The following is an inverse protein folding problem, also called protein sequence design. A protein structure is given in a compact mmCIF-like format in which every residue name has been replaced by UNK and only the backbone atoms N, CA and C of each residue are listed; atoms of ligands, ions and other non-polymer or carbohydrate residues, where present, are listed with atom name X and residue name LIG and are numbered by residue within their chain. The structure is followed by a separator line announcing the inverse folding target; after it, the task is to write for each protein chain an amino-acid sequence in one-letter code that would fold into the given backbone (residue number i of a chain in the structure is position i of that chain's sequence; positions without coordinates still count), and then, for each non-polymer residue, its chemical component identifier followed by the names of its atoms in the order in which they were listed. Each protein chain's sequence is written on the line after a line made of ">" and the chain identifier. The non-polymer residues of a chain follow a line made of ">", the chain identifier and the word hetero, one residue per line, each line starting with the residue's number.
data_IF_753482350587
#
_entry.id   IF_753482350587
#
_cell.length_a   1.000
_cell.length_b   1.000
_cell.length_c   1.000
_cell.angle_alpha   90.00
_cell.angle_beta   90.00
_cell.angle_gamma   90.00
#
_symmetry.space_group_name_H-M   'P 1'
#
loop_
_entity.id
_entity.type
_entity.pdbx_description
1 polymer ?
#
# COMPACT_ATOMS: atom_id res chain seq x y z
N UNK A 1 -36.19 -35.52 6.03
CA UNK A 1 -35.34 -34.21 6.32
C UNK A 1 -34.28 -34.09 5.72
N UNK A 2 -33.44 -33.64 4.79
CA UNK A 2 -32.54 -33.60 3.78
C UNK A 2 -31.87 -32.45 4.89
N UNK A 3 -30.77 -32.26 5.57
CA UNK A 3 -29.99 -31.60 6.16
C UNK A 3 -29.29 -31.09 4.46
N UNK A 4 -29.60 -29.75 4.28
CA UNK A 4 -28.53 -29.79 3.79
C UNK A 4 -26.96 -28.50 4.18
N UNK A 5 -26.44 -29.74 4.67
CA UNK A 5 -24.87 -28.94 3.95
C UNK A 5 -24.78 -27.68 3.48
N UNK A 6 -24.95 -26.70 3.90
CA UNK A 6 -24.03 -25.56 3.51
C UNK A 6 -22.82 -25.53 3.54
N UNK A 7 -22.00 -25.81 2.93
CA UNK A 7 -20.65 -25.82 2.57
C UNK A 7 -20.67 -24.15 2.68
N UNK A 8 -19.73 -24.23 3.97
CA UNK A 8 -18.74 -22.65 4.58
C UNK A 8 -17.92 -22.62 3.60
N UNK A 9 -18.15 -21.70 2.25
CA UNK A 9 -17.57 -20.91 1.34
C UNK A 9 -16.29 -19.68 2.34
N UNK A 10 -15.28 -20.48 2.53
CA UNK A 10 -14.19 -19.39 3.50
C UNK A 10 -13.97 -18.78 2.49
N UNK A 11 -14.35 -17.29 2.72
CA UNK A 11 -13.95 -16.49 1.85
C UNK A 11 -12.42 -15.99 2.27
N UNK A 12 -11.98 -16.68 1.62
CA UNK A 12 -10.74 -16.60 1.38
C UNK A 12 -10.43 -14.60 1.43
N UNK A 13 -10.10 -14.04 1.91
CA UNK A 13 -9.89 -12.84 1.28
C UNK A 13 -9.21 -12.12 0.15
N UNK A 14 -9.92 -11.76 -1.25
CA UNK A 14 -9.46 -11.50 -2.21
C UNK A 14 -8.05 -10.94 -2.19
N UNK A 15 -6.93 -11.57 -2.63
CA UNK A 15 -5.49 -10.55 -3.05
C UNK A 15 -5.63 -9.71 -3.35
N UNK A 16 -4.58 -8.75 -3.32
CA UNK A 16 -4.19 -7.29 -3.49
C UNK A 16 -3.60 -7.47 -4.75
N UNK A 17 -3.74 -7.47 -6.14
CA UNK A 17 -3.09 -7.97 -7.51
C UNK A 17 -2.39 -6.32 -7.90
N UNK A 18 -1.06 -6.12 -7.80
CA UNK A 18 -0.81 -5.00 -8.02
C UNK A 18 0.20 -5.09 -9.64
N UNK A 19 -0.52 -3.79 -10.36
CA UNK A 19 0.68 -3.74 -11.60
C UNK A 19 1.08 -2.60 -11.68
N UNK A 20 2.31 -2.37 -12.39
CA UNK A 20 3.54 -1.47 -12.69
C UNK A 20 2.44 -0.10 -13.53
N UNK A 21 2.43 0.84 -12.76
CA UNK A 21 2.18 2.40 -13.80
C UNK A 21 3.23 3.03 -14.29
N UNK A 22 3.64 2.62 -16.09
CA UNK A 22 4.67 3.37 -16.36
C UNK A 22 3.86 4.77 -17.18
N UNK A 23 4.31 5.69 -16.82
CA UNK A 23 4.12 7.08 -17.62
C UNK A 23 5.89 7.94 -17.63
N UNK A 24 5.54 8.56 -18.22
CA UNK A 24 6.69 9.39 -18.99
C UNK A 24 7.68 10.24 -17.73
N UNK A 25 6.71 10.62 -16.75
CA UNK A 25 7.15 11.39 -15.69
C UNK A 25 7.96 10.18 -14.30
N UNK A 26 7.77 9.03 -14.50
CA UNK A 26 8.17 8.11 -13.86
C UNK A 26 9.91 7.73 -13.88
N UNK A 27 10.60 8.61 -15.12
CA UNK A 27 12.01 8.01 -15.66
C UNK A 27 12.68 9.10 -15.12
N UNK A 28 11.89 10.26 -13.58
CA UNK A 28 12.38 11.31 -13.35
C UNK A 28 13.09 10.57 -12.00
N UNK A 29 14.43 10.57 -12.01
CA UNK A 29 15.37 10.32 -11.41
C UNK A 29 15.74 11.85 -10.38
N UNK A 30 15.12 11.37 -9.19
CA UNK A 30 15.94 12.97 -8.16
C UNK A 30 16.95 11.55 -7.65
N UNK A 31 18.46 12.92 -7.61
CA UNK A 31 19.29 12.21 -6.91
C UNK A 31 19.61 10.57 -7.07
N UNK A 32 19.59 9.64 -8.42
CA UNK A 32 19.73 8.44 -8.62
C UNK A 32 18.98 7.49 -8.05
N UNK A 33 17.71 8.09 -7.31
CA UNK A 33 16.66 6.80 -6.98
C UNK A 33 15.67 7.57 -7.72
N UNK A 34 14.91 6.30 -8.20
CA UNK A 34 13.71 6.53 -9.31
C UNK A 34 12.74 5.59 -8.73
N UNK A 35 11.41 6.29 -8.37
CA UNK A 35 10.21 5.69 -7.91
C UNK A 35 9.59 5.00 -9.06
N UNK A 36 8.98 3.49 -8.44
CA UNK A 36 8.21 2.95 -9.48
C UNK A 36 6.56 3.46 -8.44
N UNK A 37 5.45 3.25 -9.69
CA UNK A 37 3.84 3.16 -9.33
C UNK A 37 3.51 1.78 -9.13
N UNK A 38 2.42 1.53 -8.13
CA UNK A 38 1.88 0.08 -8.49
C UNK A 38 0.26 0.76 -8.27
N UNK A 39 -0.50 0.56 -9.18
CA UNK A 39 -1.80 0.13 -8.87
C UNK A 39 -2.70 -1.21 -8.83
N UNK A 40 -3.50 -1.28 -7.88
CA UNK A 40 -4.97 -2.42 -7.39
C UNK A 40 -5.17 -2.66 -8.61
N UNK A 41 -5.43 -3.98 -8.98
CA UNK A 41 -6.25 -4.36 -10.13
C UNK A 41 -7.87 -3.81 -10.43
N UNK A 42 -8.03 -4.82 -8.66
CA UNK A 42 -9.61 -4.57 -8.22
C UNK A 42 -10.22 -3.47 -7.08
N UNK A 43 -9.27 -2.79 -6.78
CA UNK A 43 -9.11 -1.71 -6.03
C UNK A 43 -8.54 -0.67 -6.15
N UNK A 44 -9.18 0.68 -6.57
CA UNK A 44 -8.54 2.33 -7.20
C UNK A 44 -8.27 3.11 -5.51
N UNK A 45 -8.23 2.50 -4.67
CA UNK A 45 -7.95 3.37 -3.67
C UNK A 45 -6.65 2.67 -3.37
N UNK A 46 -6.28 1.48 -3.61
CA UNK A 46 -5.02 1.15 -3.10
C UNK A 46 -3.84 0.96 -4.38
N UNK A 47 -2.84 1.60 -3.78
CA UNK A 47 -1.62 2.29 -4.08
C UNK A 47 -0.19 1.38 -3.93
N UNK A 48 0.50 1.30 -4.19
CA UNK A 48 2.03 1.22 -3.54
C UNK A 48 3.03 1.88 -4.47
N UNK A 49 3.76 1.96 -3.29
CA UNK A 49 5.13 3.38 -4.53
C UNK A 49 6.69 2.20 -4.09
N UNK A 50 7.64 1.95 -4.92
CA UNK A 50 8.76 1.76 -4.56
C UNK A 50 9.51 2.79 -5.17
N UNK A 51 10.70 3.21 -4.00
CA UNK A 51 11.76 3.58 -4.75
C UNK A 51 13.14 3.19 -4.45
N UNK A 52 13.56 3.10 -5.68
CA UNK A 52 14.84 1.77 -6.36
C UNK A 52 15.56 2.94 -6.28
N UNK A 53 17.30 2.53 -5.78
CA UNK A 53 18.32 3.44 -6.60
C UNK A 53 18.69 2.75 -7.94
N UNK A 54 19.98 2.92 -8.66
CA UNK A 54 20.43 2.49 -10.15
C UNK A 54 20.87 1.09 -9.94
N UNK A 55 21.14 0.73 -8.59
CA UNK A 55 21.25 -0.73 -8.44
C UNK A 55 20.12 -1.83 -8.18
N UNK A 56 19.27 -1.22 -8.46
CA UNK A 56 18.01 -1.35 -8.08
C UNK A 56 17.22 -2.14 -6.70
N UNK A 57 17.96 -1.84 -5.72
CA UNK A 57 17.66 -1.72 -4.10
C UNK A 57 16.86 -1.01 -3.49
N UNK A 58 15.69 -1.46 -2.98
CA UNK A 58 14.47 -0.41 -2.06
C UNK A 58 15.48 0.42 -1.15
N UNK A 59 15.38 1.08 -1.23
CA UNK A 59 15.25 2.28 -0.36
C UNK A 59 13.83 2.25 0.46
N UNK A 60 12.52 2.76 -0.07
CA UNK A 60 11.60 3.51 0.60
C UNK A 60 10.37 2.37 0.04
N UNK A 61 9.20 2.03 0.76
CA UNK A 61 8.38 1.25 0.07
C UNK A 61 6.92 2.24 0.59
N UNK A 62 6.22 3.03 0.19
CA UNK A 62 4.56 3.25 0.73
C UNK A 62 3.61 2.60 0.05
N UNK A 63 3.09 1.78 1.01
CA UNK A 63 1.01 1.50 0.36
C UNK A 63 0.30 2.33 0.79
N UNK A 64 -0.49 2.75 0.10
CA UNK A 64 -1.66 3.73 0.51
C UNK A 64 -3.03 2.47 0.54
N UNK A 65 -3.44 2.00 2.08
CA UNK A 65 -4.22 1.65 1.53
C UNK A 65 -6.09 2.33 1.62
N UNK A 66 -6.49 3.28 0.91
CA UNK A 66 -7.23 4.26 1.30
C UNK A 66 -6.87 4.88 1.78
N UNK A 67 -7.38 5.52 3.14
CA UNK A 67 -6.40 6.43 3.97
C UNK A 67 -5.64 5.52 4.90
N UNK A 68 -5.18 4.26 5.04
CA UNK A 68 -3.80 3.96 5.76
C UNK A 68 -3.13 4.31 5.17
N UNK A 69 -1.75 3.99 5.80
CA UNK A 69 -0.33 4.74 4.89
C UNK A 69 0.36 3.70 5.55
N UNK A 70 1.22 2.67 4.98
CA UNK A 70 2.03 1.70 5.34
C UNK A 70 3.24 2.27 4.49
N UNK A 71 4.51 2.06 5.51
CA UNK A 71 5.59 2.36 5.18
C UNK A 71 6.87 1.83 5.72
N UNK A 72 8.11 1.43 4.71
CA UNK A 72 9.47 0.92 5.17
C UNK A 72 10.11 1.47 4.30
N UNK A 73 10.94 2.43 5.68
CA UNK A 73 12.36 2.95 4.87
C UNK A 73 13.61 2.56 5.38
N UNK A 74 14.50 2.15 4.51
CA UNK A 74 15.78 1.43 5.05
C UNK A 74 16.79 1.91 6.37
N UNK A 75 16.35 3.02 7.00
CA UNK A 75 17.16 3.86 8.01
C UNK A 75 16.39 3.65 8.98
N UNK A 76 14.86 3.59 8.68
CA UNK A 76 13.72 4.32 9.99
C UNK A 76 13.08 2.68 10.12
N UNK A 77 12.79 2.01 9.09
CA UNK A 77 11.89 0.47 9.22
C UNK A 77 10.60 1.06 9.19
N UNK A 78 9.91 -0.19 9.77
CA UNK A 78 8.41 -0.05 9.58
C UNK A 78 7.31 1.31 9.98
N UNK A 79 6.59 1.85 9.55
CA UNK A 79 5.52 2.70 10.41
C UNK A 79 4.58 2.99 9.51
N UNK A 80 3.69 3.17 10.38
CA UNK A 80 1.91 3.69 9.87
C UNK A 80 1.35 5.05 9.90
N UNK A 81 0.69 5.24 9.13
CA UNK A 81 0.19 6.58 9.33
C UNK A 81 -1.48 6.75 8.53
N UNK A 82 -2.12 8.09 8.98
CA UNK A 82 -3.31 8.09 8.57
C UNK A 82 -3.47 9.21 7.77
N UNK A 83 -4.07 9.52 6.97
CA UNK A 83 -4.78 11.01 6.00
C UNK A 83 -5.63 11.15 6.85
N UNK A 84 -5.52 12.87 6.70
CA UNK A 84 -6.59 13.72 7.43
C UNK A 84 -8.45 13.84 6.68
N UNK A 85 -8.24 12.61 6.11
CA UNK A 85 -9.79 12.64 5.98
C UNK A 85 -11.01 11.50 6.87
N UNK A 86 -10.18 11.11 8.01
CA UNK A 86 -10.81 11.02 9.48
C UNK A 86 -11.69 12.09 10.10
N UNK A 87 -11.34 13.24 10.45
CA UNK A 87 -11.28 14.14 10.94
C UNK A 87 -12.75 15.30 10.48
N UNK A 88 -13.05 15.19 9.47
CA UNK A 88 -14.06 16.17 8.80
C UNK A 88 -15.30 15.54 8.12
N UNK A 89 -16.29 14.64 8.95
CA UNK A 89 -17.67 14.36 8.74
C UNK A 89 -18.35 15.41 7.62
N UNK A 90 -18.10 16.75 7.44
CA UNK A 90 -19.03 17.58 7.13
C UNK A 90 -18.50 18.75 6.51
N UNK A 91 -17.55 18.54 5.10
CA UNK A 91 -17.48 19.60 3.99
C UNK A 91 -18.34 18.68 3.02
N UNK A 92 -19.22 19.05 2.48
CA UNK A 92 -19.84 19.50 1.37
C UNK A 92 -18.91 19.42 -0.16
N UNK A 93 -19.70 18.71 -1.21
CA UNK A 93 -19.75 19.22 -2.51
C UNK A 93 -18.45 19.94 -2.90
N UNK A 94 -17.20 19.11 -3.43
CA UNK A 94 -16.52 20.47 -3.89
C UNK A 94 -14.69 20.28 -3.18
N UNK A 95 -14.35 18.37 -3.46
CA UNK A 95 -13.09 18.51 -2.60
C UNK A 95 -12.34 18.69 -3.95
N UNK A 96 -11.41 20.09 -3.51
CA UNK A 96 -10.30 20.21 -4.07
C UNK A 96 -8.74 18.84 -3.73
N UNK A 97 -8.69 18.61 -4.46
CA UNK A 97 -7.59 17.72 -4.53
C UNK A 97 -5.90 18.76 -3.37
N UNK A 98 -6.41 19.01 -2.36
CA UNK A 98 -5.45 19.99 -1.54
C UNK A 98 -4.35 19.09 -0.70
N UNK A 99 -3.41 19.52 -0.71
CA UNK A 99 -2.19 18.70 -0.26
C UNK A 99 -2.46 17.97 0.97
N UNK A 100 -2.29 16.82 1.07
CA UNK A 100 -2.55 15.18 2.34
C UNK A 100 -1.33 15.32 3.32
N UNK A 101 -1.74 15.99 4.07
CA UNK A 101 -0.83 15.50 5.54
C UNK A 101 -0.68 14.27 5.80
N UNK A 102 0.31 13.92 6.49
CA UNK A 102 0.66 12.55 6.94
C UNK A 102 0.51 12.89 8.82
N UNK A 103 -0.36 11.98 9.28
CA UNK A 103 0.05 12.04 10.61
C UNK A 103 0.39 11.06 10.80
N UNK A 104 1.93 11.28 11.60
CA UNK A 104 1.94 9.90 12.31
C UNK A 104 1.45 9.13 13.75
N UNK A 105 0.61 8.18 13.31
CA UNK A 105 -0.34 7.51 13.98
C UNK A 105 0.41 6.39 14.73
N UNK A 106 0.88 6.07 15.95
CA UNK A 106 1.43 4.89 16.82
C UNK A 106 0.12 4.24 17.15
N UNK A 107 -0.63 3.89 16.23
CA UNK A 107 -2.05 3.16 16.56
C UNK A 107 -1.32 1.37 16.06
N UNK A 108 -0.98 0.76 17.55
CA UNK A 108 -0.69 -0.92 17.24
C UNK A 108 -1.79 -1.40 16.16
N UNK A 109 -3.06 -1.03 16.27
CA UNK A 109 -4.39 -2.08 15.45
C UNK A 109 -4.07 -1.53 14.02
N UNK A 110 -3.57 -0.18 13.89
CA UNK A 110 -4.00 0.31 12.70
C UNK A 110 -2.30 -0.58 11.56
N UNK A 111 -1.42 -0.48 12.79
CA UNK A 111 -0.29 -1.26 11.88
C UNK A 111 -0.30 -2.74 11.87
N UNK A 112 -1.43 -3.15 12.76
CA UNK A 112 -1.44 -4.76 12.55
C UNK A 112 -2.62 -4.66 11.41
N UNK A 113 -3.22 -4.00 11.39
CA UNK A 113 -4.16 -4.47 9.60
C UNK A 113 -3.55 -4.00 8.88
N UNK A 114 -2.95 -3.12 8.58
CA UNK A 114 -2.18 -2.66 7.67
C UNK A 114 -0.73 -4.06 7.21
N UNK A 115 -0.31 -4.46 8.15
CA UNK A 115 0.75 -5.57 7.47
C UNK A 115 -0.25 -6.61 7.01
N UNK A 116 -2.08 -7.03 7.87
CA UNK A 116 -2.25 -8.40 7.15
C UNK A 116 -2.95 -7.80 5.71
N UNK A 117 -2.72 -6.88 5.36
CA UNK A 117 -3.46 -6.29 4.23
C UNK A 117 -1.80 -6.53 3.32
N UNK A 118 -0.74 -6.49 3.78
CA UNK A 118 0.25 -6.08 3.33
C UNK A 118 0.34 -7.97 2.67
N UNK A 119 0.46 -8.89 3.59
CA UNK A 119 0.22 -10.09 3.25
C UNK A 119 -0.54 -10.77 2.35
N UNK A 120 -1.18 -9.87 1.99
CA UNK A 120 -2.34 -10.21 0.91
C UNK A 120 -1.89 -9.57 -0.79
N UNK A 121 -1.03 -8.81 -0.37
CA UNK A 121 -0.32 -8.04 -1.79
C UNK A 121 0.11 -8.95 -2.61
N UNK A 122 -0.03 -8.97 -3.69
CA UNK A 122 0.69 -9.74 -5.14
C UNK A 122 1.34 -8.75 -5.90
N UNK A 123 2.51 -9.08 -6.57
CA UNK A 123 3.55 -8.03 -6.96
C UNK A 123 4.00 -8.61 -8.67
N UNK A 124 4.03 -7.97 -9.65
CA UNK A 124 5.28 -8.68 -10.35
C UNK A 124 6.54 -9.59 -9.65
N UNK A 125 6.77 -10.53 -10.60
CA UNK A 125 7.99 -11.66 -9.62
C UNK A 125 9.21 -10.49 -9.75
N UNK A 126 9.74 -9.50 -10.14
CA UNK A 126 10.80 -9.19 -10.30
C UNK A 126 10.34 -8.47 -8.62
N UNK A 127 9.35 -8.21 -8.28
CA UNK A 127 9.19 -6.99 -7.15
C UNK A 127 9.02 -7.97 -5.71
N UNK A 128 8.00 -8.90 -5.72
CA UNK A 128 7.23 -9.33 -4.90
C UNK A 128 7.85 -9.71 -3.60
N UNK A 129 8.98 -11.30 -4.19
CA UNK A 129 9.65 -11.35 -2.89
C UNK A 129 10.57 -10.21 -2.03
N UNK A 130 10.80 -9.32 -2.44
CA UNK A 130 11.88 -7.89 -2.32
C UNK A 130 11.09 -7.26 -1.52
N UNK A 131 9.99 -6.87 -1.75
CA UNK A 131 8.59 -6.23 -0.81
C UNK A 131 8.60 -7.11 0.27
N UNK A 132 8.16 -8.10 0.07
CA UNK A 132 7.58 -8.96 0.91
C UNK A 132 8.62 -8.98 2.37
N UNK A 133 10.24 -9.41 1.64
CA UNK A 133 11.13 -9.91 2.87
C UNK A 133 11.06 -8.12 3.41
N UNK A 134 10.56 -6.79 3.30
CA UNK A 134 10.81 -5.75 4.13
C UNK A 134 10.01 -5.54 5.36
N UNK A 135 8.81 -6.51 5.20
CA UNK A 135 7.40 -6.68 6.14
C UNK A 135 7.72 -7.61 7.11
N UNK A 136 7.96 -8.75 6.70
CA UNK A 136 8.13 -10.08 7.20
C UNK A 136 9.59 -10.68 6.77
N UNK A 137 10.81 -9.94 7.73
CA UNK A 137 12.00 -10.78 7.99
C UNK A 137 12.11 -12.08 8.60
#
# INVERSE_FOLDING_TARGET
>A
MHFHEKQGFWMMAHPFRFYEISSKKSEISSSGIRQLSFACEDNPEVFCFLWINQSKQLKHIQFLFGESVLEWESDLGIRCSQTNRVEDPEVKIGVHKGSRSLHSNNDPKLLSESLEHMKRCEFPEEWNAQVHSKFYP
#
